data_IF_028442871842
#
_entry.id   IF_028442871842
#
_cell.length_a   1.000
_cell.length_b   1.000
_cell.length_c   1.000
_cell.angle_alpha   90.00
_cell.angle_beta   90.00
_cell.angle_gamma   90.00
#
_symmetry.space_group_name_H-M   'P 1'
#
loop_
_entity.id
_entity.type
_entity.pdbx_description
1 polymer ?
#
# COMPACT_ATOMS: atom_id res chain seq x y z
N UNK A 1 -46.32 39.25 -0.59
CA UNK A 1 -44.23 38.62 -0.71
C UNK A 1 -44.91 37.30 -1.92
N UNK A 2 -44.00 37.04 -3.07
CA UNK A 2 -44.10 35.75 -4.08
C UNK A 2 -43.81 34.25 -3.17
N UNK A 3 -44.24 33.45 -3.64
CA UNK A 3 -43.58 32.12 -2.69
C UNK A 3 -42.19 31.84 -3.86
N UNK A 4 -41.00 31.49 -2.86
CA UNK A 4 -40.20 30.87 -4.09
C UNK A 4 -40.42 29.92 -4.71
N UNK A 5 -40.33 29.59 -6.22
CA UNK A 5 -40.74 28.49 -6.70
C UNK A 5 -39.67 27.93 -6.55
N UNK A 6 -39.76 26.41 -6.01
CA UNK A 6 -38.38 25.35 -5.67
C UNK A 6 -37.45 24.93 -7.08
N UNK A 7 -36.77 25.37 -7.67
CA UNK A 7 -35.46 25.50 -8.86
C UNK A 7 -35.83 23.39 -8.20
N UNK A 8 -35.81 22.71 -9.45
CA UNK A 8 -35.27 21.48 -9.71
C UNK A 8 -33.76 20.73 -9.51
N UNK A 9 -33.40 20.85 -8.69
CA UNK A 9 -32.22 20.52 -8.71
C UNK A 9 -31.71 19.65 -9.60
N UNK A 10 -30.23 20.15 -11.04
CA UNK A 10 -30.32 19.46 -11.99
C UNK A 10 -29.48 18.05 -11.32
N UNK A 11 -29.77 16.53 -11.09
CA UNK A 11 -29.15 15.76 -11.29
C UNK A 11 -28.50 15.37 -12.31
N UNK A 12 -27.01 16.28 -12.33
CA UNK A 12 -25.96 15.41 -12.95
C UNK A 12 -25.71 13.96 -12.50
N UNK A 13 -25.80 13.36 -13.37
CA UNK A 13 -26.11 12.06 -13.83
C UNK A 13 -24.30 12.12 -14.44
N UNK A 14 -23.26 12.26 -13.87
CA UNK A 14 -22.54 11.57 -14.26
C UNK A 14 -22.20 10.17 -14.48
N UNK A 15 -21.91 9.84 -15.52
CA UNK A 15 -21.23 8.44 -15.85
C UNK A 15 -20.70 7.77 -14.48
N UNK A 16 -20.87 6.71 -14.01
CA UNK A 16 -20.08 6.41 -12.76
C UNK A 16 -19.25 5.51 -13.09
N UNK A 17 -18.14 5.48 -13.40
CA UNK A 17 -17.12 4.36 -13.54
C UNK A 17 -17.07 3.45 -12.64
N UNK A 18 -17.52 1.88 -12.95
CA UNK A 18 -17.82 0.72 -11.98
C UNK A 18 -16.30 0.56 -11.26
N UNK A 19 -16.86 0.27 -9.87
CA UNK A 19 -15.46 0.20 -8.88
C UNK A 19 -14.71 -0.81 -9.27
N UNK A 20 -13.41 -0.84 -9.59
CA UNK A 20 -12.51 -2.20 -9.66
C UNK A 20 -12.15 -2.97 -9.02
N UNK A 21 -12.22 -1.93 -7.22
CA UNK A 21 -11.62 -2.99 -6.10
C UNK A 21 -10.36 -2.30 -5.81
N UNK A 22 -9.61 -1.83 -6.78
CA UNK A 22 -8.50 -1.17 -6.75
C UNK A 22 -7.81 0.41 -6.08
N UNK A 23 -7.09 0.60 -5.36
CA UNK A 23 -6.64 1.84 -5.07
C UNK A 23 -6.76 2.81 -5.76
N UNK A 24 -6.51 2.50 -6.97
CA UNK A 24 -7.09 3.45 -8.49
C UNK A 24 -8.21 3.79 -8.76
N UNK A 25 -9.32 3.24 -7.54
CA UNK A 25 -10.46 3.61 -7.67
C UNK A 25 -10.36 5.04 -6.77
N UNK A 26 -9.63 5.78 -6.41
CA UNK A 26 -9.44 6.97 -5.87
C UNK A 26 -8.80 7.48 -7.08
N UNK A 27 -9.59 8.58 -7.44
CA UNK A 27 -9.01 9.45 -8.43
C UNK A 27 -7.27 10.48 -8.50
N UNK A 28 -6.99 10.30 -9.45
CA UNK A 28 -5.91 10.85 -10.09
C UNK A 28 -4.48 9.67 -9.33
N UNK A 29 -4.99 8.64 -9.04
CA UNK A 29 -3.87 7.75 -8.92
C UNK A 29 -3.54 6.52 -10.06
N UNK A 30 -2.28 6.08 -10.34
CA UNK A 30 -2.06 5.22 -10.97
C UNK A 30 -0.76 4.25 -10.50
N UNK A 31 -0.91 2.97 -11.32
CA UNK A 31 -0.10 2.13 -10.19
C UNK A 31 0.48 1.49 -11.49
N UNK A 32 2.21 0.73 -10.82
CA UNK A 32 2.90 0.33 -12.48
C UNK A 32 3.38 -0.28 -11.65
N UNK A 33 4.32 -1.80 -12.16
CA UNK A 33 4.57 -2.74 -11.79
C UNK A 33 5.35 -3.43 -13.05
N UNK A 34 6.93 -3.66 -12.42
CA UNK A 34 7.66 -4.42 -12.89
C UNK A 34 8.56 -5.79 -11.96
N UNK A 35 8.50 -6.89 -12.90
CA UNK A 35 9.52 -8.12 -12.03
C UNK A 35 10.61 -8.30 -12.97
N UNK A 36 11.26 -8.92 -11.92
CA UNK A 36 12.41 -9.85 -12.50
C UNK A 36 11.96 -11.45 -12.09
N UNK A 37 11.27 -12.15 -13.25
CA UNK A 37 11.09 -13.21 -13.03
C UNK A 37 12.54 -14.45 -12.33
N UNK A 38 13.25 -14.44 -13.42
CA UNK A 38 14.32 -14.83 -12.92
C UNK A 38 14.30 -14.83 -11.29
N UNK A 39 15.31 -14.04 -10.85
CA UNK A 39 15.12 -13.53 -9.56
C UNK A 39 13.98 -13.48 -8.59
N UNK A 40 12.73 -13.62 -9.26
CA UNK A 40 11.50 -13.66 -8.57
C UNK A 40 11.65 -12.72 -7.47
N UNK A 41 11.67 -11.09 -8.10
CA UNK A 41 11.13 -10.31 -7.37
C UNK A 41 10.62 -9.07 -8.29
N UNK A 42 10.30 -8.03 -7.51
CA UNK A 42 9.63 -6.97 -8.39
C UNK A 42 9.37 -5.56 -7.34
N UNK A 43 9.01 -4.73 -7.89
CA UNK A 43 8.34 -3.30 -7.66
C UNK A 43 7.00 -2.95 -8.19
N UNK A 44 6.11 -2.06 -7.10
CA UNK A 44 5.56 -1.78 -7.17
C UNK A 44 5.19 -0.56 -6.90
N UNK A 45 4.86 0.80 -8.21
CA UNK A 45 5.48 2.15 -7.92
C UNK A 45 3.29 2.68 -7.71
N UNK A 46 3.38 3.42 -6.63
CA UNK A 46 2.17 4.40 -6.61
C UNK A 46 2.62 5.96 -7.61
N UNK A 47 1.97 6.35 -8.77
CA UNK A 47 1.91 7.48 -9.37
C UNK A 47 0.79 8.28 -9.24
N UNK A 48 0.81 9.21 -8.27
CA UNK A 48 -0.11 10.28 -8.43
C UNK A 48 -0.04 11.39 -9.69
N UNK A 49 -0.90 11.67 -10.21
CA UNK A 49 -0.94 12.48 -11.87
C UNK A 49 -0.24 13.89 -10.94
N UNK A 50 -0.50 14.33 -9.61
CA UNK A 50 -0.01 15.92 -9.30
C UNK A 50 0.76 14.92 -8.01
N UNK A 51 1.77 16.18 -7.57
CA UNK A 51 2.41 15.69 -6.37
C UNK A 51 0.71 15.43 -5.47
N UNK A 52 1.52 14.48 -4.62
CA UNK A 52 0.41 14.43 -3.35
C UNK A 52 0.64 14.54 -2.57
N UNK A 53 -0.18 14.62 -1.08
CA UNK A 53 0.37 14.96 0.68
C UNK A 53 0.32 13.36 0.92
N UNK A 54 1.76 13.09 1.34
CA UNK A 54 2.04 12.21 1.99
C UNK A 54 2.33 11.49 3.45
N UNK A 55 1.94 10.86 4.39
CA UNK A 55 2.32 10.67 5.94
C UNK A 55 2.68 9.30 5.86
N UNK A 56 3.70 8.59 6.60
CA UNK A 56 3.87 7.36 6.96
C UNK A 56 3.82 6.90 8.62
N UNK A 57 3.75 5.64 8.74
CA UNK A 57 3.39 4.92 9.96
C UNK A 57 4.25 3.81 9.74
N UNK A 58 5.27 4.12 10.88
CA UNK A 58 6.42 2.83 10.62
C UNK A 58 6.42 1.84 12.30
N UNK A 59 6.00 0.57 11.73
CA UNK A 59 5.69 -0.18 13.03
C UNK A 59 6.30 -1.54 13.28
N UNK A 60 6.54 -2.02 12.20
CA UNK A 60 7.81 -2.95 12.22
C UNK A 60 9.50 -3.14 13.52
N UNK A 61 9.89 -3.71 13.83
CA UNK A 61 11.19 -3.49 14.22
C UNK A 61 12.36 -3.54 13.14
N UNK A 62 12.18 -4.53 12.36
CA UNK A 62 13.13 -4.30 11.00
C UNK A 62 12.71 -3.42 9.28
N UNK A 63 12.77 -2.28 9.96
CA UNK A 63 11.74 -1.28 8.78
C UNK A 63 13.24 -1.34 7.85
N UNK A 64 13.07 -0.92 6.74
CA UNK A 64 13.86 -0.65 5.15
C UNK A 64 12.85 0.29 4.99
N UNK A 65 13.29 1.73 4.97
CA UNK A 65 12.59 2.92 4.51
C UNK A 65 13.55 3.30 3.73
N UNK A 66 12.90 4.37 2.49
CA UNK A 66 14.08 5.66 1.91
C UNK A 66 12.87 6.78 2.22
N UNK A 67 13.04 8.14 2.39
CA UNK A 67 12.69 9.44 3.03
C UNK A 67 11.72 9.04 3.57
N UNK A 68 11.62 8.67 4.52
CA UNK A 68 10.77 8.84 5.47
C UNK A 68 10.70 9.87 6.77
N UNK A 69 12.10 10.05 6.84
CA UNK A 69 11.74 11.49 7.99
C UNK A 69 11.51 12.53 7.10
N UNK A 70 11.89 12.68 5.96
CA UNK A 70 11.17 13.92 4.95
C UNK A 70 9.77 14.09 5.19
N UNK A 71 8.83 13.09 5.09
CA UNK A 71 7.19 12.91 5.65
C UNK A 71 6.83 13.44 7.17
N UNK A 72 7.66 13.73 7.98
CA UNK A 72 7.73 14.27 8.98
C UNK A 72 6.30 15.47 9.23
N UNK A 73 5.52 15.68 9.51
CA UNK A 73 4.49 16.94 9.46
C UNK A 73 5.21 18.29 9.80
N UNK A 74 6.73 17.90 10.46
CA UNK A 74 7.17 19.48 10.72
C UNK A 74 8.27 19.45 9.44
N UNK A 75 8.26 19.26 8.89
CA UNK A 75 9.25 19.12 7.34
C UNK A 75 8.85 20.21 6.47
N UNK A 76 9.95 20.34 5.35
CA UNK A 76 9.56 21.39 3.94
C UNK A 76 8.46 20.32 2.88
N UNK A 77 9.05 19.00 3.41
CA UNK A 77 8.57 18.01 2.28
C UNK A 77 6.46 17.70 2.48
N UNK A 78 5.68 18.82 1.88
CA UNK A 78 4.33 18.43 2.21
C UNK A 78 4.12 17.03 1.09
N UNK A 79 4.29 17.33 0.30
CA UNK A 79 3.86 16.03 -1.09
C UNK A 79 4.90 15.15 -1.52
N UNK A 80 4.77 13.88 -2.24
CA UNK A 80 5.60 13.36 -2.96
C UNK A 80 5.27 13.60 -4.57
N UNK A 81 6.08 13.00 -5.19
CA UNK A 81 5.94 12.83 -6.91
C UNK A 81 5.54 11.10 -7.37
N UNK A 82 6.08 10.07 -6.26
CA UNK A 82 6.14 9.04 -6.26
C UNK A 82 5.88 8.15 -5.22
N UNK A 83 5.40 7.16 -4.55
CA UNK A 83 5.68 5.96 -3.31
C UNK A 83 6.19 4.83 -4.57
N UNK A 84 6.89 3.94 -3.60
CA UNK A 84 7.67 2.72 -3.88
C UNK A 84 7.50 1.71 -2.80
N UNK A 85 6.84 0.44 -3.67
CA UNK A 85 7.05 -0.81 -2.50
C UNK A 85 8.08 -1.51 -3.34
N UNK A 86 8.97 -2.05 -2.70
CA UNK A 86 9.74 -3.22 -3.54
C UNK A 86 10.01 -4.56 -2.46
N UNK A 87 10.55 -5.27 -3.51
CA UNK A 87 11.41 -6.15 -2.96
C UNK A 87 12.21 -6.50 -2.88
N UNK A 88 13.53 -6.92 -2.44
CA UNK A 88 14.88 -7.05 -2.63
C UNK A 88 15.50 -6.56 -1.13
N UNK A 89 14.60 -6.63 -0.08
CA UNK A 89 15.17 -5.76 1.29
C UNK A 89 16.29 -4.87 0.83
N UNK A 90 17.30 -4.67 1.98
CA UNK A 90 18.20 -3.33 1.61
C UNK A 90 18.51 -3.04 -0.25
N UNK A 91 18.40 -3.60 -1.64
CA UNK A 91 18.97 -3.55 -2.89
C UNK A 91 17.75 -2.72 -2.94
N UNK A 92 16.53 -3.00 -2.64
CA UNK A 92 14.67 -2.98 -3.08
C UNK A 92 15.07 -1.31 -3.06
N UNK A 93 15.54 -0.63 -2.55
CA UNK A 93 16.10 0.74 -1.86
C UNK A 93 16.22 1.58 -3.07
N UNK A 94 17.06 0.97 -4.16
CA UNK A 94 17.60 1.67 -5.24
C UNK A 94 16.41 1.74 -6.52
N UNK A 95 15.39 1.05 -6.02
CA UNK A 95 13.87 1.25 -6.67
C UNK A 95 13.55 2.84 -6.95
N UNK A 96 13.87 3.20 -5.81
CA UNK A 96 13.50 4.82 -6.06
C UNK A 96 14.43 5.35 -6.61
N UNK A 97 15.54 5.25 -6.52
CA UNK A 97 16.76 5.91 -7.36
C UNK A 97 16.75 5.34 -8.94
N UNK A 98 15.94 4.89 -9.34
CA UNK A 98 15.44 4.49 -10.61
C UNK A 98 14.52 5.84 -11.05
N UNK A 99 13.11 5.52 -9.78
CA UNK A 99 12.07 6.21 -10.50
C UNK A 99 12.31 7.87 -10.39
N UNK A 100 12.99 8.34 -9.24
CA UNK A 100 13.36 9.41 -9.14
C UNK A 100 14.58 9.73 -10.45
N UNK A 101 15.12 9.25 -10.96
CA UNK A 101 16.03 9.27 -12.06
C UNK A 101 15.08 9.97 -12.96
N UNK A 102 13.63 8.95 -13.33
CA UNK A 102 13.23 9.03 -14.48
C UNK A 102 12.22 10.37 -14.37
N UNK A 103 11.83 10.59 -13.10
CA UNK A 103 11.11 12.07 -12.86
C UNK A 103 11.72 12.73 -12.93
N UNK A 104 12.89 12.99 -12.77
CA UNK A 104 13.87 14.17 -12.46
C UNK A 104 14.35 14.71 -14.30
N UNK A 105 14.27 13.69 -14.87
CA UNK A 105 14.53 13.65 -16.52
C UNK A 105 13.64 14.42 -16.94
N UNK A 106 11.76 13.94 -16.20
CA UNK A 106 10.95 14.67 -17.18
C UNK A 106 10.70 16.01 -16.59
N UNK A 107 11.58 16.43 -15.19
CA UNK A 107 11.46 18.09 -14.84
C UNK A 107 10.50 18.07 -13.70
N UNK A 108 9.62 16.80 -13.64
CA UNK A 108 8.91 16.77 -12.11
C UNK A 108 9.81 16.54 -10.94
N UNK A 109 9.37 17.28 -9.59
CA UNK A 109 9.87 17.01 -8.51
C UNK A 109 10.19 19.06 -7.66
N UNK A 110 10.37 18.23 -6.51
CA UNK A 110 10.60 19.62 -5.82
C UNK A 110 11.84 20.35 -6.48
N UNK A 111 11.56 21.95 -6.22
CA UNK A 111 12.72 23.40 -6.53
C UNK A 111 12.18 24.80 -5.94
N UNK A 112 13.08 24.51 -4.96
CA UNK A 112 12.47 26.06 -4.31
C UNK A 112 12.42 27.58 -4.86
N UNK A 113 13.32 27.44 -5.69
CA UNK A 113 13.92 28.05 -6.58
C UNK A 113 14.22 27.60 -8.04
N UNK A 114 13.30 28.57 -9.11
CA UNK A 114 13.66 28.00 -10.82
C UNK A 114 14.88 28.86 -11.08
N UNK A 115 16.09 27.59 -11.06
CA UNK A 115 17.23 27.70 -11.79
C UNK A 115 17.99 27.15 -13.21
N UNK A 116 18.48 27.74 -13.93
CA UNK A 116 18.81 27.45 -15.37
C UNK A 116 19.73 26.45 -14.79
N UNK A 117 19.61 25.18 -15.25
CA UNK A 117 20.65 24.46 -15.15
C UNK A 117 20.75 23.50 -13.87
N UNK A 118 19.42 24.24 -13.03
CA UNK A 118 19.90 23.12 -11.48
C UNK A 118 18.70 22.29 -11.63
N UNK A 119 18.37 20.85 -11.73
CA UNK A 119 17.26 19.58 -12.20
C UNK A 119 16.42 19.64 -10.61
N UNK A 120 15.44 19.34 -11.20
CA UNK A 120 14.32 19.18 -9.92
C UNK A 120 14.61 17.91 -9.35
N UNK A 121 14.47 17.83 -7.93
CA UNK A 121 14.69 17.04 -7.09
C UNK A 121 13.17 16.04 -6.63
N UNK A 122 12.73 15.15 -6.95
CA UNK A 122 11.85 14.47 -6.93
C UNK A 122 11.90 13.95 -5.70
N UNK A 123 10.31 14.09 -4.88
CA UNK A 123 10.71 13.18 -3.49
C UNK A 123 9.77 11.76 -3.75
N UNK A 124 10.31 10.91 -3.71
CA UNK A 124 10.30 9.41 -3.96
C UNK A 124 10.55 8.65 -2.55
N UNK A 125 9.72 8.73 -1.50
CA UNK A 125 9.67 7.51 -0.28
C UNK A 125 9.47 6.11 -0.92
N UNK A 126 10.14 5.24 -0.35
CA UNK A 126 10.09 3.94 -0.19
C UNK A 126 9.80 3.40 0.77
N UNK A 127 9.09 2.14 0.87
CA UNK A 127 9.63 0.75 1.86
C UNK A 127 9.28 -0.73 0.82
N UNK A 128 10.30 -1.69 1.66
CA UNK A 128 11.03 -2.75 1.19
C UNK A 128 10.71 -3.71 1.83
N UNK A 129 10.23 -5.26 0.96
CA UNK A 129 10.21 -5.78 1.77
C UNK A 129 11.52 -7.18 1.44
N UNK A 130 11.89 -7.98 2.14
CA UNK A 130 12.39 -9.26 2.14
C UNK A 130 12.45 -10.69 1.24
N UNK A 131 12.71 -10.68 -0.18
CA UNK A 131 12.11 -11.85 -0.72
C UNK A 131 13.80 -12.22 -1.20
N UNK A 132 14.78 -12.20 -0.40
CA UNK A 132 15.55 -12.88 -1.58
C UNK A 132 16.14 -14.21 -0.65
N UNK A 133 15.69 -14.65 0.23
CA UNK A 133 15.90 -15.92 0.29
C UNK A 133 14.50 -16.74 -0.51
N UNK A 134 14.04 -16.66 -1.43
CA UNK A 134 12.83 -17.20 -2.40
C UNK A 134 13.11 -18.47 -3.78
N UNK A 135 14.54 -18.32 -3.69
CA UNK A 135 14.82 -19.60 -4.68
C UNK A 135 15.38 -18.91 -5.76
N UNK A 136 14.90 -17.73 -6.49
CA UNK A 136 15.57 -16.93 -7.47
C UNK A 136 16.83 -16.30 -7.49
N UNK A 137 16.76 -16.00 -8.69
CA UNK A 137 18.75 -15.76 -9.26
C UNK A 137 19.30 -14.33 -8.26
N UNK A 138 20.13 -14.93 -7.14
CA UNK A 138 20.61 -13.48 -6.50
C UNK A 138 22.38 -13.30 -7.01
N UNK A 139 22.63 -13.66 -8.22
CA UNK A 139 24.30 -13.72 -8.51
C UNK A 139 23.78 -12.52 -9.35
N UNK A 140 23.91 -11.06 -8.91
CA UNK A 140 23.37 -9.93 -9.69
C UNK A 140 25.32 -9.35 -9.39
N UNK A 141 26.02 -9.88 -8.41
CA UNK A 141 27.14 -8.67 -8.32
C UNK A 141 27.12 -7.76 -7.91
N UNK A 142 27.29 -6.98 -8.45
CA UNK A 142 27.17 -5.21 -8.15
C UNK A 142 26.35 -4.44 -8.90
N UNK A 143 25.46 -5.12 -9.61
CA UNK A 143 23.89 -4.21 -10.75
C UNK A 143 22.90 -5.03 -10.03
N UNK A 144 22.44 -4.94 -8.71
CA UNK A 144 21.17 -5.23 -8.50
C UNK A 144 19.72 -4.73 -9.39
N UNK A 145 18.77 -5.58 -9.54
CA UNK A 145 18.03 -5.36 -10.95
C UNK A 145 16.88 -3.76 -10.57
N UNK A 146 17.12 -3.47 -9.13
CA UNK A 146 15.87 -2.88 -8.49
C UNK A 146 15.98 -1.51 -9.04
N UNK A 147 16.75 -0.76 -9.31
CA UNK A 147 17.22 0.43 -10.08
C UNK A 147 16.35 0.45 -11.31
N UNK A 148 16.88 -0.57 -12.40
CA UNK A 148 15.91 -0.62 -13.50
C UNK A 148 14.33 -0.78 -13.26
N UNK A 149 14.14 -1.95 -12.25
CA UNK A 149 12.97 -2.18 -12.09
C UNK A 149 11.92 -1.04 -12.06
N UNK A 150 12.20 -0.31 -10.66
CA UNK A 150 11.61 1.24 -10.54
C UNK A 150 11.68 1.45 -11.37
N UNK A 151 12.65 2.28 -12.67
CA UNK A 151 11.99 2.43 -13.77
C UNK A 151 11.13 2.27 -14.51
N UNK A 152 11.22 0.62 -15.03
CA UNK A 152 10.39 0.49 -15.75
C UNK A 152 9.18 0.31 -14.87
N UNK A 153 8.73 -0.15 -13.28
CA UNK A 153 7.47 0.04 -13.18
C UNK A 153 6.71 1.74 -13.34
N UNK A 154 7.51 2.32 -13.21
CA UNK A 154 6.98 4.07 -13.61
C UNK A 154 6.42 4.16 -15.24
N UNK A 155 7.33 3.48 -15.86
CA UNK A 155 7.22 3.36 -17.19
C UNK A 155 5.76 2.96 -17.48
N UNK A 156 5.15 1.45 -17.28
CA UNK A 156 3.87 0.39 -16.58
C UNK A 156 2.78 1.59 -15.56
N UNK A 157 2.91 2.59 -15.82
CA UNK A 157 1.73 3.19 -14.28
C UNK A 157 0.31 2.98 -15.35
N UNK A 158 -0.35 2.49 -15.20
CA UNK A 158 -1.93 2.27 -15.32
C UNK A 158 -2.80 2.15 -13.87
N UNK A 159 -4.24 2.61 -15.15
CA UNK A 159 -5.37 2.44 -13.98
C UNK A 159 -5.38 1.19 -13.12
N UNK A 160 -5.11 0.18 -14.11
CA UNK A 160 -5.32 -1.35 -14.04
C UNK A 160 -3.81 -1.95 -13.67
N UNK A 161 -3.86 -2.86 -12.50
CA UNK A 161 -2.57 -3.74 -12.00
C UNK A 161 -3.19 -5.08 -11.39
N UNK A 162 -2.38 -5.91 -11.71
CA UNK A 162 -2.62 -7.43 -11.15
C UNK A 162 -2.23 -7.21 -9.51
N UNK A 163 -3.26 -8.15 -9.23
CA UNK A 163 -3.06 -8.98 -7.73
C UNK A 163 -2.30 -10.07 -7.32
N UNK A 164 -1.87 -10.72 -6.83
CA UNK A 164 -1.40 -11.96 -6.44
C UNK A 164 0.66 -11.50 -6.67
N UNK A 165 0.55 -12.67 -7.44
CA UNK A 165 2.59 -12.96 -7.50
C UNK A 165 3.24 -11.78 -8.78
N UNK A 166 2.88 -10.33 -8.77
CA UNK A 166 3.15 -9.33 -9.13
C UNK A 166 3.47 -8.22 -8.27
N UNK A 167 4.53 -7.40 -9.05
CA UNK A 167 5.48 -6.25 -8.92
C UNK A 167 5.83 -6.56 -7.37
N UNK A 168 6.14 -5.54 -6.27
CA UNK A 168 6.56 -6.24 -4.76
C UNK A 168 5.82 -7.50 -4.43
N UNK A 169 4.75 -7.69 -5.02
CA UNK A 169 4.10 -9.12 -4.48
C UNK A 169 5.01 -10.66 -5.13
N UNK A 170 5.62 -10.65 -5.53
CA UNK A 170 5.98 -11.83 -6.57
C UNK A 170 6.80 -13.04 -5.51
N UNK A 171 7.48 -11.67 -4.86
CA UNK A 171 8.50 -12.91 -3.96
C UNK A 171 8.14 -13.10 -2.95
N UNK A 172 7.10 -12.45 -2.50
CA UNK A 172 6.10 -12.61 -0.87
C UNK A 172 5.89 -13.76 -0.58
N UNK A 173 5.90 -13.89 0.39
CA UNK A 173 5.38 -15.18 1.73
C UNK A 173 5.06 -14.39 2.77
N UNK A 174 3.35 -14.74 2.92
CA UNK A 174 2.30 -14.99 4.46
C UNK A 174 2.22 -15.93 4.97
N UNK A 175 3.56 -15.43 6.32
CA UNK A 175 3.19 -17.03 6.94
C UNK A 175 3.92 -18.34 6.48
N UNK A 176 3.28 -19.20 5.99
CA UNK A 176 3.61 -20.16 5.96
C UNK A 176 3.20 -20.50 3.47
N UNK A 177 2.52 -19.69 4.00
CA UNK A 177 1.65 -19.32 2.48
C UNK A 177 2.41 -18.28 1.82
N UNK A 178 1.60 -19.02 0.51
CA UNK A 178 2.42 -17.26 -0.43
C UNK A 178 1.39 -16.07 -0.25
N UNK A 179 3.00 -15.03 -0.05
CA UNK A 179 1.91 -13.82 0.13
C UNK A 179 1.66 -13.29 -1.31
N UNK A 180 2.09 -11.91 -1.15
CA UNK A 180 1.41 -11.61 -2.54
C UNK A 180 0.81 -9.78 -2.82
N UNK A 181 0.74 -8.77 -3.82
CA UNK A 181 0.35 -7.54 -3.77
C UNK A 181 -1.37 -7.93 -3.81
N UNK A 182 -2.05 -7.13 -2.69
CA UNK A 182 -2.97 -6.94 -2.63
C UNK A 182 -3.60 -5.41 -2.99
N UNK A 183 -4.66 -5.19 -3.14
CA UNK A 183 -5.38 -4.02 -2.69
C UNK A 183 -6.76 -4.72 -2.73
N UNK A 184 -7.67 -3.05 -2.21
CA UNK A 184 -9.01 -2.78 -1.84
C UNK A 184 -9.17 -1.89 -2.08
N UNK A 185 -10.47 -1.40 -2.01
CA UNK A 185 -10.99 0.51 -2.12
C UNK A 185 -12.64 0.12 -1.72
N UNK A 186 -13.01 1.52 -1.10
CA UNK A 186 -14.51 1.88 -0.85
C UNK A 186 -14.72 3.59 -0.98
N UNK A 187 -16.00 3.39 -1.67
CA UNK A 187 -16.27 4.71 -1.62
C UNK A 187 -17.37 5.00 -0.88
N UNK A 188 -17.62 6.15 -0.12
CA UNK A 188 -19.21 6.30 0.88
C UNK A 188 -20.24 7.16 -0.03
N UNK A 189 -21.39 6.72 0.73
CA UNK A 189 -22.50 7.57 -0.23
C UNK A 189 -22.62 8.74 -0.36
N UNK A 190 -21.47 9.47 0.36
CA UNK A 190 -21.59 11.06 0.18
C UNK A 190 -19.95 11.14 -1.08
N UNK A 191 -19.80 10.36 -1.39
CA UNK A 191 -19.02 10.34 -2.51
C UNK A 191 -16.69 10.24 -1.82
N UNK A 192 -16.73 9.95 -0.84
CA UNK A 192 -15.34 10.41 -0.56
C UNK A 192 -14.78 8.62 -0.71
N UNK A 193 -13.79 8.44 -1.63
CA UNK A 193 -12.89 7.21 -1.94
C UNK A 193 -11.70 7.15 -1.19
N UNK A 194 -11.88 6.14 -0.80
CA UNK A 194 -10.61 5.20 -0.15
C UNK A 194 -10.59 3.86 -0.39
N UNK A 195 -8.98 3.82 -0.87
CA UNK A 195 -8.22 2.35 -1.35
C UNK A 195 -7.00 2.40 -0.47
N UNK A 196 -6.81 1.09 -0.74
CA UNK A 196 -5.33 0.01 -0.10
C UNK A 196 -4.45 -0.89 -1.27
N UNK A 197 -2.92 -0.31 -1.30
CA UNK A 197 -2.18 -1.34 -1.66
C UNK A 197 -1.14 -2.08 -0.93
N UNK A 198 -1.02 -3.15 -0.68
CA UNK A 198 -0.25 -3.71 -0.11
C UNK A 198 0.67 -4.91 -0.73
N UNK A 199 1.88 -5.23 -0.30
CA UNK A 199 2.97 -6.25 -0.36
C UNK A 199 3.06 -7.08 0.85
N UNK A 200 2.26 -8.14 0.89
CA UNK A 200 2.17 -8.79 1.98
C UNK A 200 3.34 -10.00 2.35
N UNK A 201 4.31 -9.34 2.76
CA UNK A 201 5.44 -10.67 2.90
C UNK A 201 5.45 -10.86 4.88
N UNK A 202 4.72 -11.01 5.63
CA UNK A 202 4.26 -10.91 6.76
C UNK A 202 5.12 -12.40 7.79
N UNK A 203 5.27 -12.00 8.96
CA UNK A 203 5.91 -13.13 9.54
C UNK A 203 4.86 -14.10 10.32
N UNK A 204 3.76 -13.12 10.82
CA UNK A 204 2.16 -13.40 11.05
C UNK A 204 1.96 -14.69 10.39
N UNK A 205 0.40 -15.48 10.65
CA UNK A 205 -0.66 -15.93 9.57
C UNK A 205 -1.83 -14.79 9.75
N UNK A 206 -2.04 -15.02 8.17
CA UNK A 206 -3.28 -14.37 7.61
C UNK A 206 -4.04 -15.14 7.94
N UNK A 207 -4.67 -16.36 7.88
CA UNK A 207 -5.43 -17.41 8.11
C UNK A 207 -5.61 -17.74 9.44
N UNK A 208 -6.59 -18.53 10.35
CA UNK A 208 -7.04 -18.41 11.58
C UNK A 208 -6.65 -19.72 12.01
N UNK A 209 -5.85 -20.04 13.17
CA UNK A 209 -5.44 -21.22 12.84
C UNK A 209 -6.42 -22.56 13.17
N UNK A 210 -6.22 -23.68 12.49
CA UNK A 210 -6.57 -24.90 12.51
C UNK A 210 -8.08 -24.69 11.21
N UNK A 211 -7.99 -23.79 10.59
CA UNK A 211 -9.02 -23.17 9.39
C UNK A 211 -8.42 -22.99 8.15
N UNK A 212 -9.00 -22.54 7.11
CA UNK A 212 -8.94 -22.13 5.74
C UNK A 212 -9.27 -20.51 6.24
N UNK A 213 -10.42 -19.89 6.80
CA UNK A 213 -10.50 -18.70 7.34
C UNK A 213 -9.56 -17.54 7.71
N UNK A 214 -9.56 -16.41 6.68
CA UNK A 214 -8.84 -15.33 7.26
C UNK A 214 -9.51 -14.34 8.08
N UNK A 215 -7.66 -13.97 9.19
CA UNK A 215 -8.36 -13.21 10.24
C UNK A 215 -9.59 -11.96 9.76
N UNK A 216 -9.43 -11.32 8.76
CA UNK A 216 -10.23 -10.26 7.95
C UNK A 216 -11.01 -10.53 6.98
N UNK A 217 -11.75 -11.51 7.65
CA UNK A 217 -12.98 -12.40 7.33
C UNK A 217 -14.56 -11.81 7.30
N UNK A 218 -14.14 -11.18 8.29
CA UNK A 218 -15.57 -10.56 8.75
C UNK A 218 -15.87 -9.09 7.68
N UNK A 219 -14.82 -8.71 7.08
CA UNK A 219 -14.57 -7.38 6.35
C UNK A 219 -14.84 -8.04 4.61
N UNK A 220 -14.37 -8.96 4.53
CA UNK A 220 -15.18 -9.71 3.03
C UNK A 220 -16.35 -9.18 2.86
N UNK A 221 -15.95 -8.72 1.12
CA UNK A 221 -17.37 -8.04 0.50
C UNK A 221 -17.37 -9.24 -1.23
N UNK A 222 -18.38 -9.38 -1.31
CA UNK A 222 -18.76 -9.96 -2.56
C UNK A 222 -17.79 -11.32 -2.88
N UNK A 223 -17.58 -11.93 -1.89
CA UNK A 223 -16.66 -13.20 -2.27
C UNK A 223 -14.84 -12.42 -2.67
N UNK A 224 -14.56 -11.93 -2.72
CA UNK A 224 -13.39 -11.44 -2.91
C UNK A 224 -12.53 -12.41 -2.55
N UNK A 225 -12.49 -13.20 -1.76
CA UNK A 225 -11.65 -13.67 -0.89
C UNK A 225 -11.87 -15.57 -0.59
N UNK A 226 -12.91 -15.76 -1.54
CA UNK A 226 -13.31 -17.11 -1.23
C UNK A 226 -14.70 -17.45 -0.58
N UNK A 227 -14.95 -16.59 0.67
CA UNK A 227 -15.89 -16.68 1.50
C UNK A 227 -15.87 -17.74 2.57
N UNK A 228 -15.11 -18.50 3.00
CA UNK A 228 -13.87 -19.07 4.34
C UNK A 228 -14.37 -18.51 5.03
N UNK A 229 -15.19 -18.93 6.09
CA UNK A 229 -15.29 -18.68 7.37
C UNK A 229 -15.37 -19.55 8.47
N UNK A 230 -15.02 -19.43 10.02
CA UNK A 230 -14.28 -20.30 10.60
C UNK A 230 -15.11 -21.01 11.44
N UNK A 231 -15.09 -21.61 12.09
CA UNK A 231 -16.21 -22.77 13.00
C UNK A 231 -16.67 -21.73 13.79
N UNK A 232 -17.80 -21.18 13.96
CA UNK A 232 -18.48 -20.34 15.18
C UNK A 232 -18.01 -20.90 16.33
N UNK A 233 -17.39 -21.81 17.25
CA UNK A 233 -17.24 -22.18 17.83
C UNK A 233 -15.31 -22.75 18.41
N UNK A 234 -14.99 -22.09 17.09
CA UNK A 234 -13.21 -21.89 16.80
C UNK A 234 -12.88 -20.93 18.55
N UNK A 235 -12.59 -21.55 19.30
CA UNK A 235 -11.67 -20.68 20.26
C UNK A 235 -10.10 -20.85 19.53
N UNK A 236 -9.30 -19.26 19.91
CA UNK A 236 -7.78 -19.86 19.31
C UNK A 236 -6.83 -19.20 20.42
N UNK A 237 -6.05 -20.36 20.80
CA UNK A 237 -5.29 -19.95 21.66
C UNK A 237 -4.40 -18.45 21.50
N UNK A 238 -3.85 -17.71 22.46
CA UNK A 238 -3.43 -16.24 22.61
C UNK A 238 -1.60 -16.86 21.60
N UNK A 239 -1.17 -18.14 22.02
CA UNK A 239 -0.15 -18.29 21.60
C UNK A 239 -0.13 -19.16 20.32
N UNK A 240 -0.96 -19.72 20.12
CA UNK A 240 -1.41 -20.61 18.70
C UNK A 240 -1.29 -19.13 17.67
N UNK A 241 -0.09 -19.05 16.80
CA UNK A 241 -0.07 -18.64 15.68
C UNK A 241 -0.59 -18.68 14.36
N UNK A 242 -0.71 -20.02 14.38
CA UNK A 242 -1.42 -20.63 13.33
C UNK A 242 -0.19 -21.22 12.40
N UNK A 243 -0.24 -21.01 10.81
CA UNK A 243 0.62 -21.02 10.15
C UNK A 243 1.92 -19.65 9.97
N UNK A 244 1.97 -19.31 10.70
CA UNK A 244 2.79 -18.09 11.22
C UNK A 244 4.41 -18.86 10.58
N UNK A 245 5.55 -18.27 9.91
CA UNK A 245 6.96 -18.76 9.77
C UNK A 245 7.94 -18.99 11.05
N UNK A 246 7.62 -20.22 11.38
CA UNK A 246 8.20 -20.88 13.02
C UNK A 246 9.06 -21.92 12.64
N UNK A 247 10.59 -21.51 12.07
CA UNK A 247 11.50 -22.76 12.34
C UNK A 247 12.68 -21.78 12.72
N UNK A 248 13.60 -22.25 14.15
CA UNK A 248 14.63 -21.47 14.32
C UNK A 248 15.87 -21.72 13.12
N UNK A 249 15.52 -22.19 12.28
CA UNK A 249 16.75 -22.54 11.73
C UNK A 249 16.62 -21.07 10.34
N UNK A 250 15.28 -20.63 10.42
CA UNK A 250 15.27 -19.53 9.61
C UNK A 250 15.67 -18.31 9.88
N UNK A 251 15.82 -17.89 11.16
CA UNK A 251 16.13 -16.71 11.89
C UNK A 251 17.02 -15.59 11.48
N UNK A 252 17.55 -16.14 10.18
CA UNK A 252 17.73 -14.76 9.28
C UNK A 252 17.19 -14.15 8.37
N UNK A 253 16.07 -14.47 8.26
CA UNK A 253 14.88 -13.79 7.54
C UNK A 253 14.02 -12.68 7.92
N UNK A 254 14.22 -11.73 7.38
CA UNK A 254 13.63 -10.47 8.32
C UNK A 254 12.17 -10.36 7.19
N UNK A 255 11.10 -10.01 7.68
CA UNK A 255 9.63 -10.15 6.99
C UNK A 255 9.00 -8.97 7.17
N UNK A 256 7.99 -8.39 6.23
CA UNK A 256 7.65 -7.32 6.22
C UNK A 256 6.54 -6.88 5.24
N UNK A 257 5.60 -6.36 6.00
CA UNK A 257 4.08 -5.54 5.34
C UNK A 257 4.31 -4.81 4.82
N UNK A 258 4.17 -3.87 3.73
CA UNK A 258 4.72 -2.82 3.22
C UNK A 258 3.24 -2.28 2.59
N UNK A 259 2.76 -1.22 3.07
CA UNK A 259 1.26 -0.87 2.59
C UNK A 259 1.39 0.43 1.93
N UNK A 260 0.28 1.16 1.39
CA UNK A 260 -0.15 2.19 0.84
C UNK A 260 -2.09 2.23 1.09
N UNK A 261 -2.04 3.51 1.93
CA UNK A 261 -3.75 3.73 1.82
C UNK A 261 -3.85 5.15 1.33
N UNK A 262 -5.11 5.29 0.79
CA UNK A 262 -4.79 6.80 -0.50
C UNK A 262 -6.64 7.23 0.15
N UNK A 263 -6.57 8.64 -0.16
CA UNK A 263 -7.84 9.14 -0.40
C UNK A 263 -7.67 10.18 -1.20
N UNK A 264 -9.15 10.42 -1.95
CA UNK A 264 -9.57 11.84 -2.30
C UNK A 264 -9.98 12.98 -2.08
N UNK A 265 -9.73 12.69 -0.34
CA UNK A 265 -10.12 14.17 0.39
C UNK A 265 -8.90 14.81 0.84
N UNK A 266 -8.74 15.82 0.63
CA UNK A 266 -7.50 16.90 1.27
C UNK A 266 -7.09 16.70 2.38
N UNK A 267 -5.77 16.40 2.59
CA UNK A 267 -5.30 15.88 3.82
C UNK A 267 -3.90 16.86 4.22
N UNK A 268 -4.10 17.59 5.69
CA UNK A 268 -2.95 18.16 5.54
C UNK A 268 -1.93 17.04 6.21
N UNK A 269 -0.49 17.23 6.21
CA UNK A 269 0.81 16.25 6.59
C UNK A 269 0.31 15.72 8.00
N UNK A 270 0.17 16.33 8.60
CA UNK A 270 -0.53 16.00 10.02
C UNK A 270 -1.53 14.73 9.92
N UNK A 271 -2.80 15.20 9.29
CA UNK A 271 -3.86 14.55 8.99
C UNK A 271 -3.27 13.12 8.12
N UNK A 272 -2.63 12.89 7.29
CA UNK A 272 -1.75 11.76 6.71
C UNK A 272 -1.47 11.00 7.17
N UNK A 273 -0.39 11.42 8.27
CA UNK A 273 0.61 10.76 9.34
C UNK A 273 -0.48 10.27 10.51
N UNK A 274 -1.49 10.56 10.54
CA UNK A 274 -3.37 10.85 11.88
C UNK A 274 -3.68 8.87 11.06
N UNK A 275 -3.76 9.18 9.38
CA UNK A 275 -5.04 8.32 8.78
C UNK A 275 -3.84 7.48 8.38
N UNK A 276 -2.37 6.94 8.12
CA UNK A 276 -1.52 6.21 8.48
C UNK A 276 -0.92 4.96 9.59
N UNK A 277 -1.23 5.84 10.84
CA UNK A 277 -1.20 5.40 12.07
C UNK A 277 -2.59 4.45 12.64
N UNK A 278 -3.40 4.98 11.52
CA UNK A 278 -4.91 4.54 11.93
C UNK A 278 -5.40 3.39 11.01
N UNK A 279 -4.79 3.14 9.72
CA UNK A 279 -4.66 2.47 8.79
C UNK A 279 -3.42 0.82 9.52
N UNK A 280 -3.20 1.04 10.23
CA UNK A 280 -2.22 -0.02 10.40
C UNK A 280 -3.10 -0.90 11.17
N UNK A 281 -3.96 -0.30 11.87
CA UNK A 281 -5.37 -1.44 12.43
C UNK A 281 -5.53 -1.88 12.14
N UNK A 282 -5.48 -1.83 10.43
CA UNK A 282 -5.85 -2.71 9.06
C UNK A 282 -5.10 -4.18 9.27
N UNK A 283 -3.94 -3.97 8.98
CA UNK A 283 -2.70 -4.94 9.04
C UNK A 283 -2.80 -5.72 10.62
N UNK A 284 -3.04 -4.94 11.57
CA UNK A 284 -3.60 -6.28 12.75
C UNK A 284 -4.68 -7.05 12.78
N UNK A 285 -5.61 -6.56 12.18
CA UNK A 285 -7.19 -7.36 12.23
C UNK A 285 -6.93 -8.42 11.48
N UNK A 286 -5.97 -8.32 10.23
CA UNK A 286 -5.54 -9.02 9.48
C UNK A 286 -4.16 -10.40 9.20
N UNK A 287 -3.43 -9.89 10.41
CA UNK A 287 -2.23 -10.06 10.29
C UNK A 287 -2.17 -10.62 11.70
N UNK A 288 -1.69 -11.98 12.04
CA UNK A 288 -1.65 -12.37 13.73
C UNK A 288 -0.10 -13.65 13.70
N UNK A 289 1.22 -13.16 14.11
CA UNK A 289 1.32 -11.50 15.36
C UNK A 289 1.54 -10.32 13.90
N UNK A 290 1.87 -9.39 14.68
CA UNK A 290 2.33 -8.23 13.22
C UNK A 290 3.19 -7.24 14.25
N UNK A 291 3.71 -6.23 13.45
CA UNK A 291 4.96 -5.49 14.22
C UNK A 291 5.66 -6.29 15.33
N UNK A 292 5.93 -7.31 14.98
CA UNK A 292 6.93 -8.23 15.81
C UNK A 292 8.23 -7.33 15.51
N UNK A 293 9.31 -7.95 16.40
CA UNK A 293 11.14 -7.16 15.89
C UNK A 293 11.32 -7.61 14.97
N UNK A 294 10.60 -8.98 13.89
CA UNK A 294 11.49 -9.42 12.78
C UNK A 294 10.97 -8.77 11.56
N UNK A 295 9.10 -7.97 11.69
CA UNK A 295 8.95 -7.42 10.75
C UNK A 295 9.15 -6.14 10.73
N UNK A 296 9.31 -5.83 9.24
CA UNK A 296 9.85 -4.37 9.05
C UNK A 296 8.47 -3.57 8.69
N UNK A 297 7.13 -3.81 9.30
CA UNK A 297 5.98 -3.24 8.40
C UNK A 297 5.86 -1.46 8.57
N UNK A 298 5.33 -1.23 7.14
CA UNK A 298 5.40 0.45 6.74
C UNK A 298 3.72 0.40 6.31
N UNK A 299 3.32 1.43 6.63
CA UNK A 299 2.17 1.91 6.07
C UNK A 299 2.02 3.29 5.63
N UNK A 300 1.87 3.69 4.22
CA UNK A 300 2.06 5.11 3.82
C UNK A 300 0.35 5.61 3.42
N UNK A 301 0.38 6.76 3.73
CA UNK A 301 -1.31 7.70 3.51
C UNK A 301 -1.30 8.48 2.70
N UNK A 302 -1.86 8.52 1.10
CA UNK A 302 -2.02 9.97 0.52
C UNK A 302 -2.88 10.06 -0.03
N UNK A 303 -2.93 11.96 0.15
CA UNK A 303 -4.31 12.42 -0.63
C UNK A 303 -3.88 12.93 -1.43
N UNK A 304 -5.00 12.64 -2.95
CA UNK A 304 -5.15 12.88 -3.97
C UNK A 304 -5.18 14.52 -3.98
N UNK A 305 -6.47 15.09 -3.14
CA UNK A 305 -6.85 16.30 -2.63
C UNK A 305 -7.92 16.75 -3.80
N UNK A 306 -8.61 15.74 -4.29
CA UNK A 306 -9.72 16.05 -5.54
C UNK A 306 -10.53 17.05 -4.56
N UNK A 307 -11.02 16.47 -3.39
CA UNK A 307 -12.38 17.12 -2.93
C UNK A 307 -12.01 17.36 -1.48
N UNK A 308 -12.36 18.56 -0.94
CA UNK A 308 -12.09 19.21 0.09
C UNK A 308 -12.88 18.43 1.38
N UNK A 309 -11.56 18.37 2.29
CA UNK A 309 -12.24 17.97 3.55
C UNK A 309 -13.29 18.76 4.74
N UNK A 310 -14.67 17.97 4.46
CA UNK A 310 -15.81 18.49 5.53
C UNK A 310 -15.81 18.49 6.86
N UNK A 311 -16.26 19.86 7.38
CA UNK A 311 -16.50 19.79 8.38
C UNK A 311 -17.86 18.98 9.37
N UNK A 312 -17.61 17.97 10.30
CA UNK A 312 -16.59 18.59 11.63
C UNK A 312 -15.05 17.59 11.17
N UNK A 313 -14.02 18.37 10.79
CA UNK A 313 -13.15 17.89 10.39
C UNK A 313 -12.49 16.59 10.78
N UNK A 314 -12.32 16.48 12.35
CA UNK A 314 -12.12 15.44 13.30
C UNK A 314 -12.51 14.17 12.70
N UNK A 315 -14.06 14.46 12.72
CA UNK A 315 -14.82 13.25 12.92
C UNK A 315 -14.72 12.54 11.39
N UNK A 316 -14.41 13.73 10.07
CA UNK A 316 -14.14 13.20 8.25
C UNK A 316 -12.59 12.13 8.56
N UNK A 317 -11.69 12.52 9.65
CA UNK A 317 -10.32 12.48 9.87
C UNK A 317 -10.62 10.30 10.41
N UNK A 318 -10.85 10.68 11.44
CA UNK A 318 -11.76 9.19 12.19
C UNK A 318 -12.56 8.55 11.11
N UNK A 319 -13.40 8.95 10.50
CA UNK A 319 -14.50 8.14 9.08
C UNK A 319 -12.45 7.72 7.80
N UNK A 320 -12.45 8.17 7.50
CA UNK A 320 -11.48 8.16 6.34
C UNK A 320 -10.46 6.93 7.56
N UNK A 321 -9.62 6.90 8.51
CA UNK A 321 -8.80 6.72 8.72
C UNK A 321 -9.29 4.98 9.06
N UNK A 322 -10.92 4.84 9.58
CA UNK A 322 -11.50 3.50 10.08
C UNK A 322 -11.55 3.20 8.53
N UNK A 323 -12.17 3.81 7.42
CA UNK A 323 -12.30 2.96 6.30
C UNK A 323 -10.87 2.55 5.30
N UNK A 324 -9.94 3.37 6.11
CA UNK A 324 -8.41 2.80 5.26
C UNK A 324 -8.01 1.69 6.17
N UNK A 325 -8.18 1.32 7.43
CA UNK A 325 -7.93 -0.02 7.64
C UNK A 325 -9.09 -1.07 7.53
N UNK A 326 -9.60 -1.06 7.17
CA UNK A 326 -10.78 -2.08 6.63
C UNK A 326 -10.39 -2.06 5.46
N UNK A 327 -10.02 -1.06 4.66
CA UNK A 327 -9.68 -1.70 2.99
C UNK A 327 -8.27 -1.99 2.84
N UNK A 328 -7.17 -1.77 3.82
CA UNK A 328 -6.00 -2.40 3.85
C UNK A 328 -6.35 -3.80 4.38
N UNK A 329 -6.87 -4.02 5.79
CA UNK A 329 -7.18 -5.51 6.03
C UNK A 329 -7.60 -6.39 4.68
N UNK A 330 -9.11 -5.64 3.95
CA UNK A 330 -9.59 -6.88 2.88
C UNK A 330 -8.01 -6.94 2.13
N UNK A 331 -7.26 -5.77 1.58
CA UNK A 331 -6.70 -5.91 0.51
C UNK A 331 -5.47 -7.32 0.73
N UNK A 332 -4.73 -6.92 2.28
CA UNK A 332 -4.42 -8.19 3.07
C UNK A 332 -4.92 -9.52 2.21
N UNK A 333 -5.41 -9.79 2.61
CA UNK A 333 -6.63 -11.02 2.64
C UNK A 333 -6.50 -11.16 0.76
N UNK A 334 -7.13 -10.09 0.04
CA UNK A 334 -6.87 -10.56 -1.13
C UNK A 334 -5.73 -10.60 -1.86
N UNK A 335 -4.79 -10.39 -1.89
CA UNK A 335 -3.55 -10.31 -1.86
C UNK A 335 -3.10 -11.99 -1.27
N UNK A 336 -3.25 -12.44 -0.93
CA UNK A 336 -2.51 -13.73 -0.26
C UNK A 336 -4.00 -14.52 -1.14
N UNK A 337 -5.03 -14.51 -1.09
CA UNK A 337 -5.81 -15.30 -1.88
C UNK A 337 -5.41 -15.20 -3.15
N UNK A 338 -5.42 -14.29 -4.31
CA UNK A 338 -5.13 -14.07 -5.61
C UNK A 338 -3.34 -15.06 -6.09
N UNK A 339 -2.68 -14.63 -4.97
CA UNK A 339 -1.68 -15.40 -5.13
C UNK A 339 -1.51 -17.64 -4.56
N UNK A 340 -2.74 -17.66 -4.38
CA UNK A 340 -2.49 -19.18 -4.56
C UNK A 340 -2.93 -19.69 -5.99
N UNK A 341 -2.96 -19.46 -6.68
CA UNK A 341 -3.13 -19.46 -8.43
C UNK A 341 -2.30 -19.66 -9.30
N UNK A 342 -0.87 -18.79 -8.44
CA UNK A 342 0.15 -18.71 -9.17
C UNK A 342 1.30 -19.08 -8.88
#
# INVERSE_FOLDING_TARGET
MPPIGSRPLKRYKTSMKPSMNLITDVPGLKIGQAEDVGALTGVTVIYPDVAAVCGVDVRGGGPGTRESDALAPENLVDAIDALVLSGGSVYGLAAADGVASVLGARGRGFGLIDLPGVPRSPVVPAAILYDLANGGEKGWGQDPPYRALGARALEAVSDRFELGAHGAGIGARAGQLRGGLGSASQRTADGIHVGAIVAVNCFGSVIMPGSDAFWAWPLEQNGEAGGARPDPNLVVDGDDWGPAKANPAAIGRTNTTIACVATDVALTPAQAKRVAQMASAGLARAIRPVFAPFDGDVVFALSTAQQSLAEPTHFNIARIGALAADCLARAVMRGVYAAKDA
#
